data_IF_218830880724
#
_entry.id   IF_218830880724
#
_cell.length_a   1.000
_cell.length_b   1.000
_cell.length_c   1.000
_cell.angle_alpha   90.00
_cell.angle_beta   90.00
_cell.angle_gamma   90.00
#
_symmetry.space_group_name_H-M   'P 1'
#
loop_
_entity.id
_entity.type
_entity.pdbx_description
1 polymer ?
#
# COMPACT_ATOMS: atom_id res chain seq x y z
N UNK A 1 2.09 -25.71 -23.38
CA UNK A 1 2.69 -25.78 -21.72
C UNK A 1 3.31 -25.05 -21.53
N UNK A 2 3.19 -23.30 -21.56
CA UNK A 2 3.76 -22.14 -21.37
C UNK A 2 3.65 -21.35 -20.43
N UNK A 3 1.95 -20.99 -20.23
CA UNK A 3 1.61 -19.98 -19.21
C UNK A 3 1.96 -20.00 -18.00
N UNK A 4 2.58 -20.85 -17.38
CA UNK A 4 2.93 -20.63 -16.29
C UNK A 4 3.82 -19.34 -15.98
N UNK A 5 5.40 -19.60 -17.00
CA UNK A 5 6.09 -18.42 -16.50
C UNK A 5 5.65 -17.00 -16.56
N UNK A 6 4.97 -17.00 -17.44
CA UNK A 6 3.97 -15.77 -17.60
C UNK A 6 2.66 -14.90 -17.19
N UNK A 7 2.44 -16.13 -16.41
CA UNK A 7 1.36 -15.95 -14.90
C UNK A 7 1.74 -15.31 -13.83
N UNK A 8 3.00 -15.89 -13.92
CA UNK A 8 3.88 -15.68 -11.95
C UNK A 8 4.58 -14.16 -12.35
N UNK A 9 5.08 -14.24 -13.73
CA UNK A 9 5.54 -12.99 -14.12
C UNK A 9 4.69 -11.73 -13.97
N UNK A 10 2.99 -11.90 -14.73
CA UNK A 10 2.26 -10.97 -14.66
C UNK A 10 1.74 -10.65 -13.21
N UNK A 11 1.61 -11.96 -12.50
CA UNK A 11 0.99 -11.63 -10.72
C UNK A 11 2.30 -10.93 -9.67
N UNK A 12 3.91 -11.34 -10.80
CA UNK A 12 5.18 -10.10 -9.56
C UNK A 12 4.79 -9.04 -9.92
N UNK A 13 4.46 -8.69 -11.26
CA UNK A 13 4.58 -7.18 -11.55
C UNK A 13 3.33 -6.48 -11.45
N UNK A 14 2.43 -6.91 -11.16
CA UNK A 14 1.22 -6.41 -11.10
C UNK A 14 0.90 -5.99 -9.29
N UNK A 15 1.88 -7.23 -8.23
CA UNK A 15 1.90 -7.32 -7.22
C UNK A 15 2.74 -5.96 -6.67
N UNK A 16 4.18 -5.78 -7.08
CA UNK A 16 4.79 -4.69 -6.93
C UNK A 16 4.27 -3.35 -7.41
N UNK A 17 3.30 -3.10 -8.86
CA UNK A 17 2.51 -2.15 -8.99
C UNK A 17 2.01 -1.98 -8.02
N UNK A 18 0.64 -2.50 -7.57
CA UNK A 18 0.02 -2.64 -6.49
C UNK A 18 0.79 -1.99 -5.29
N UNK A 19 2.09 -2.31 -5.18
CA UNK A 19 2.47 -2.16 -3.16
C UNK A 19 3.39 -0.45 -3.72
N UNK A 20 3.76 -0.38 -5.16
CA UNK A 20 4.29 1.18 -5.24
C UNK A 20 3.01 1.95 -4.92
N UNK A 21 1.99 1.71 -5.82
CA UNK A 21 0.95 2.91 -5.76
C UNK A 21 0.48 3.14 -4.47
N UNK A 22 0.26 2.02 -3.49
CA UNK A 22 -0.41 1.89 -2.37
C UNK A 22 0.54 3.20 -1.40
N UNK A 23 2.10 2.43 -1.42
CA UNK A 23 2.68 3.55 -1.12
C UNK A 23 2.46 5.29 -1.49
N UNK A 24 2.51 5.38 -2.41
CA UNK A 24 2.58 6.68 -3.31
C UNK A 24 1.09 7.11 -2.78
N UNK A 25 -0.39 6.32 -2.71
CA UNK A 25 -1.22 6.79 -2.29
C UNK A 25 -1.37 7.62 -0.62
N UNK A 26 -0.37 6.52 -0.09
CA UNK A 26 -0.38 6.70 1.56
C UNK A 26 0.69 8.29 1.39
N UNK A 27 1.74 8.02 0.96
CA UNK A 27 2.36 9.62 0.84
C UNK A 27 1.51 10.77 0.38
N UNK A 28 0.49 10.33 -0.31
CA UNK A 28 -0.05 11.60 -0.93
C UNK A 28 -0.81 12.24 0.05
N UNK A 29 -1.37 11.09 0.73
CA UNK A 29 -2.57 11.29 1.93
C UNK A 29 -2.02 11.70 3.17
N UNK A 30 -0.52 11.17 3.41
CA UNK A 30 -0.01 11.54 4.83
C UNK A 30 1.27 12.62 4.76
N UNK A 31 1.74 13.61 3.76
CA UNK A 31 2.93 14.50 3.51
C UNK A 31 2.48 15.72 4.26
N UNK A 32 1.25 15.99 4.46
CA UNK A 32 1.13 17.48 4.71
C UNK A 32 0.91 17.06 6.14
N UNK A 33 0.26 16.04 7.07
CA UNK A 33 0.24 15.75 8.17
C UNK A 33 1.84 16.08 8.92
N UNK A 34 2.46 15.49 8.17
CA UNK A 34 3.74 14.87 8.41
C UNK A 34 4.17 16.03 8.45
N UNK A 35 4.18 17.32 7.32
CA UNK A 35 5.32 18.64 6.94
C UNK A 35 4.33 19.60 8.25
N UNK A 36 2.95 19.35 8.74
CA UNK A 36 2.82 20.46 9.85
C UNK A 36 3.18 19.65 11.30
N UNK A 37 4.10 18.58 11.12
CA UNK A 37 4.03 18.25 12.86
C UNK A 37 2.61 17.78 12.97
N UNK A 38 1.93 17.80 12.57
CA UNK A 38 0.45 16.82 13.55
C UNK A 38 0.45 15.13 13.65
N UNK A 39 1.51 14.89 13.36
CA UNK A 39 1.55 13.31 13.47
C UNK A 39 3.25 12.49 13.02
N UNK A 40 3.44 12.51 13.70
CA UNK A 40 4.99 11.73 14.10
C UNK A 40 5.58 10.80 12.48
N UNK A 41 5.92 11.08 11.97
CA UNK A 41 6.71 10.20 10.78
C UNK A 41 6.56 8.48 11.18
N UNK A 42 7.11 7.81 12.03
CA UNK A 42 6.77 6.78 12.38
C UNK A 42 5.18 6.55 12.74
N UNK A 43 4.45 7.08 13.25
CA UNK A 43 2.94 7.16 13.62
C UNK A 43 2.69 7.06 12.26
N UNK A 44 2.46 7.82 10.93
CA UNK A 44 1.83 7.68 10.47
C UNK A 44 2.18 6.77 9.33
N UNK A 45 3.84 6.11 9.40
CA UNK A 45 3.79 4.50 9.14
C UNK A 45 3.32 3.41 9.65
N UNK A 46 2.49 3.69 10.39
CA UNK A 46 1.41 2.52 11.39
C UNK A 46 0.25 3.07 10.68
N UNK A 47 -0.09 3.89 10.35
CA UNK A 47 -1.41 4.17 8.98
C UNK A 47 -1.38 3.75 7.55
N UNK A 48 0.21 3.35 6.90
CA UNK A 48 0.57 2.47 5.77
C UNK A 48 -0.20 0.49 6.33
N UNK A 49 0.14 0.78 7.56
CA UNK A 49 -0.33 -0.90 7.42
C UNK A 49 -1.45 -1.36 8.35
N UNK A 50 -2.43 -0.17 9.16
CA UNK A 50 -3.46 -0.60 9.82
C UNK A 50 -4.00 0.69 9.84
N UNK A 51 -5.62 0.37 10.01
CA UNK A 51 -6.35 1.80 9.63
C UNK A 51 -6.75 2.06 11.86
N UNK A 52 -6.11 2.76 12.40
CA UNK A 52 -6.32 3.22 13.81
C UNK A 52 -6.99 4.16 14.15
N UNK A 53 -7.41 4.38 15.20
CA UNK A 53 -8.27 5.63 15.79
C UNK A 53 -7.60 6.94 14.99
N UNK A 54 -6.06 7.15 15.29
CA UNK A 54 -4.95 7.91 14.94
C UNK A 54 -5.16 8.81 13.77
N UNK A 55 -5.42 7.50 12.42
CA UNK A 55 -4.94 7.83 10.98
C UNK A 55 -6.56 7.94 10.68
N UNK A 56 -7.93 7.84 11.37
CA UNK A 56 -8.96 8.51 11.08
C UNK A 56 -9.07 9.95 11.29
N UNK A 57 -8.55 10.19 12.84
CA UNK A 57 -8.14 11.56 12.73
C UNK A 57 -7.33 12.34 12.06
N UNK A 58 -6.65 11.81 11.40
CA UNK A 58 -5.35 12.42 10.73
C UNK A 58 -6.32 12.86 9.62
N UNK A 59 -7.05 11.88 8.71
CA UNK A 59 -7.20 12.00 7.33
C UNK A 59 -8.82 13.33 7.90
N UNK A 60 -9.34 13.22 9.09
CA UNK A 60 -10.77 14.35 8.59
C UNK A 60 -9.82 15.67 9.43
N UNK A 61 -8.27 15.77 9.58
CA UNK A 61 -8.08 16.74 9.64
C UNK A 61 -7.56 17.56 7.87
N UNK A 62 -7.37 16.48 6.88
CA UNK A 62 -7.12 16.45 5.67
C UNK A 62 -8.38 17.14 4.84
N UNK A 63 -9.49 16.36 4.97
CA UNK A 63 -10.69 16.43 4.52
C UNK A 63 -11.48 17.60 4.01
N UNK A 64 -11.01 18.79 4.81
CA UNK A 64 -11.34 20.49 4.91
C UNK A 64 -10.42 20.82 3.27
N UNK A 65 -8.99 20.45 3.15
CA UNK A 65 -8.59 20.92 2.23
C UNK A 65 -8.45 19.86 0.86
N UNK A 66 -8.34 18.80 0.52
CA UNK A 66 -8.17 17.99 -0.52
C UNK A 66 -9.33 17.00 -0.47
N UNK A 67 -9.75 16.67 -1.98
CA UNK A 67 -10.71 15.98 -2.29
C UNK A 67 -10.52 14.46 -1.50
N UNK A 68 -11.92 14.14 -1.72
CA UNK A 68 -12.32 12.92 -0.82
C UNK A 68 -11.44 11.71 -1.29
N UNK A 69 -11.56 11.26 -2.36
CA UNK A 69 -10.60 10.18 -3.05
C UNK A 69 -9.13 10.80 -2.44
N UNK A 70 -8.54 11.39 -2.35
CA UNK A 70 -7.00 11.65 -1.73
C UNK A 70 -6.68 11.13 -0.55
N UNK A 71 -8.20 11.80 0.31
CA UNK A 71 -7.97 11.75 1.61
C UNK A 71 -8.06 9.99 1.72
N UNK A 72 -8.63 9.22 1.20
CA UNK A 72 -8.82 7.75 1.50
C UNK A 72 -8.22 6.64 0.93
N UNK A 73 -7.15 6.73 2.03
CA UNK A 73 -6.15 5.43 1.99
C UNK A 73 -6.96 4.44 3.33
N UNK A 74 -6.54 3.29 2.38
CA UNK A 74 -6.70 1.82 2.93
C UNK A 74 -5.86 0.82 2.86
N UNK A 75 -5.62 0.50 3.98
CA UNK A 75 -4.02 -0.40 4.81
C UNK A 75 -4.42 -1.84 3.92
N UNK A 76 -5.84 -2.25 3.45
CA UNK A 76 -6.08 -3.69 2.34
C UNK A 76 -5.28 -3.30 1.15
N UNK A 77 -5.34 -2.00 0.64
CA UNK A 77 -4.32 -2.07 -0.80
C UNK A 77 -3.03 -2.54 -0.79
N UNK A 78 -2.03 -2.14 0.40
CA UNK A 78 -0.92 -2.37 0.51
C UNK A 78 -0.87 -4.29 1.23
N UNK A 79 -1.45 -4.96 1.81
CA UNK A 79 -1.49 -5.81 1.80
C UNK A 79 -2.17 -7.03 0.72
N UNK A 80 -2.92 -6.50 -0.61
CA UNK A 80 -3.24 -6.90 -1.39
C UNK A 80 -2.21 -7.19 -2.40
N UNK A 81 -1.17 -6.04 -2.75
CA UNK A 81 -0.24 -5.95 -3.47
C UNK A 81 0.85 -6.95 -2.61
N UNK A 82 0.88 -6.89 -1.18
CA UNK A 82 2.10 -8.00 -0.69
C UNK A 82 1.98 -9.35 -0.52
N UNK A 83 0.41 -10.04 -0.56
CA UNK A 83 -0.03 -10.94 -0.81
C UNK A 83 0.39 -11.91 -1.92
N UNK A 84 -0.03 -10.85 -3.30
CA UNK A 84 0.03 -10.79 -4.62
C UNK A 84 1.61 -11.38 -4.68
N UNK A 85 2.48 -10.27 -4.04
CA UNK A 85 4.06 -11.13 -4.56
C UNK A 85 4.41 -12.16 -3.50
N UNK A 86 4.27 -12.51 -2.54
CA UNK A 86 4.13 -13.55 -2.03
C UNK A 86 3.69 -14.49 -2.98
N UNK A 87 2.51 -14.34 -2.93
CA UNK A 87 1.80 -15.79 -4.32
C UNK A 87 2.90 -16.01 -5.14
N UNK A 88 3.19 -14.91 -5.88
CA UNK A 88 4.64 -14.92 -6.94
C UNK A 88 5.84 -15.97 -6.74
N UNK A 89 6.24 -15.67 -5.17
CA UNK A 89 7.73 -15.87 -5.15
C UNK A 89 7.89 -17.82 -4.78
N UNK A 90 6.45 -17.75 -3.77
CA UNK A 90 5.86 -19.17 -3.89
C UNK A 90 5.22 -20.19 -4.76
N UNK A 91 5.02 -19.55 -6.02
CA UNK A 91 4.80 -20.20 -7.13
C UNK A 91 5.91 -19.77 -8.13
N UNK A 92 6.67 -19.21 -8.06
CA UNK A 92 8.00 -19.14 -8.74
C UNK A 92 8.87 -20.58 -8.74
N UNK A 93 9.73 -21.03 -9.70
CA UNK A 93 10.26 -22.52 -9.79
C UNK A 93 11.27 -22.85 -8.21
N UNK A 94 11.06 -23.08 -7.61
CA UNK A 94 11.68 -23.28 -6.68
C UNK A 94 10.94 -24.98 -5.83
N UNK A 95 10.77 -25.51 -7.38
CA UNK A 95 10.58 -26.86 -6.90
C UNK A 95 11.35 -27.96 -7.78
N UNK A 96 12.93 -27.33 -7.98
CA UNK A 96 13.77 -28.04 -8.16
C UNK A 96 15.02 -28.05 -7.48
N UNK A 97 14.77 -28.41 -6.25
CA UNK A 97 15.86 -28.90 -5.10
C UNK A 97 15.75 -29.97 -4.02
#
# INVERSE_FOLDING_TARGET
>A
MSALPVFTRLLQISGAVIVALSFAWWWMTYRDVIGYNYLSLPDASLCLVSNSDICQLARSLCRSTHPLAIVTYWSASLWIGVAALCASFATGPARDA
#
